data_IF_093837267853
#
_entry.id   IF_093837267853
#
_cell.length_a   1.000
_cell.length_b   1.000
_cell.length_c   1.000
_cell.angle_alpha   90.00
_cell.angle_beta   90.00
_cell.angle_gamma   90.00
#
_symmetry.space_group_name_H-M   'P 1'
#
loop_
_entity.id
_entity.type
_entity.pdbx_description
1 polymer ?
#
# COMPACT_ATOMS: atom_id res chain seq x y z
N UNK A 1 -30.66 -54.20 -14.14
CA UNK A 1 -28.93 -53.95 -15.11
C UNK A 1 -29.53 -52.40 -15.22
N UNK A 2 -30.85 -51.76 -16.59
CA UNK A 2 -31.18 -50.74 -16.31
C UNK A 2 -31.16 -49.11 -15.43
N UNK A 3 -31.76 -49.80 -14.63
CA UNK A 3 -31.88 -49.03 -13.08
C UNK A 3 -30.44 -48.37 -12.49
N UNK A 4 -29.28 -49.59 -12.39
CA UNK A 4 -28.31 -49.39 -12.05
C UNK A 4 -27.12 -48.32 -12.92
N UNK A 5 -27.49 -48.51 -14.22
CA UNK A 5 -26.76 -47.70 -15.54
C UNK A 5 -27.40 -46.07 -14.86
N UNK A 6 -28.67 -45.92 -14.91
CA UNK A 6 -29.51 -44.59 -15.26
C UNK A 6 -29.55 -43.95 -13.80
N UNK A 7 -28.47 -44.83 -12.66
CA UNK A 7 -28.35 -43.78 -11.07
C UNK A 7 -26.57 -43.75 -11.68
N UNK A 8 -26.07 -44.49 -12.06
CA UNK A 8 -24.57 -44.18 -12.30
C UNK A 8 -24.23 -43.11 -13.48
N UNK A 9 -25.13 -42.85 -14.19
CA UNK A 9 -24.62 -41.75 -15.19
C UNK A 9 -25.64 -40.02 -14.24
N UNK A 10 -26.85 -40.18 -14.02
CA UNK A 10 -27.17 -38.99 -12.49
C UNK A 10 -25.85 -39.46 -11.81
N UNK A 11 -25.41 -39.84 -11.35
CA UNK A 11 -23.91 -38.90 -10.33
C UNK A 11 -22.93 -38.70 -10.87
N UNK A 12 -22.94 -39.06 -11.87
CA UNK A 12 -21.41 -38.76 -13.11
C UNK A 12 -21.85 -37.22 -13.62
N UNK A 13 -23.15 -37.35 -13.81
CA UNK A 13 -23.68 -35.37 -14.32
C UNK A 13 -23.37 -34.45 -13.22
N UNK A 14 -23.47 -35.04 -11.94
CA UNK A 14 -23.82 -33.95 -10.20
C UNK A 14 -22.51 -33.69 -10.28
N UNK A 15 -21.62 -34.12 -10.52
CA UNK A 15 -19.92 -33.86 -10.51
C UNK A 15 -18.97 -32.89 -11.77
N UNK A 16 -19.69 -32.70 -12.24
CA UNK A 16 -19.56 -31.82 -13.85
C UNK A 16 -20.10 -29.92 -13.22
N UNK A 17 -20.82 -30.11 -12.48
CA UNK A 17 -20.93 -28.61 -11.53
C UNK A 17 -20.09 -28.14 -11.00
N UNK A 18 -18.65 -28.25 -10.57
CA UNK A 18 -17.78 -27.47 -9.58
C UNK A 18 -17.30 -26.72 -11.16
N UNK A 19 -17.88 -25.38 -11.13
CA UNK A 19 -17.28 -24.46 -12.13
C UNK A 19 -15.88 -24.24 -11.80
N UNK A 20 -15.11 -24.11 -12.56
CA UNK A 20 -13.77 -23.42 -12.50
C UNK A 20 -13.77 -21.72 -12.19
N UNK A 21 -14.21 -21.77 -10.74
CA UNK A 21 -14.27 -19.95 -10.52
C UNK A 21 -12.14 -20.00 -10.15
N UNK A 22 -12.33 -19.30 -10.92
CA UNK A 22 -10.77 -18.52 -11.05
C UNK A 22 -10.37 -18.40 -9.39
N UNK A 23 -8.78 -18.76 -9.68
CA UNK A 23 -7.90 -18.59 -8.77
C UNK A 23 -8.07 -17.79 -7.25
N UNK A 24 -9.14 -17.90 -6.12
CA UNK A 24 -9.19 -17.22 -5.38
C UNK A 24 -7.94 -17.90 -4.74
N UNK A 25 -6.81 -17.23 -3.32
CA UNK A 25 -6.29 -17.92 -2.36
C UNK A 25 -7.60 -18.24 -1.48
N UNK A 26 -6.84 -19.70 -1.43
CA UNK A 26 -7.92 -20.06 0.14
C UNK A 26 -7.85 -19.34 1.15
N UNK A 27 -8.80 -19.51 2.20
CA UNK A 27 -8.81 -17.93 3.67
C UNK A 27 -8.25 -18.40 4.53
N UNK A 28 -7.41 -19.14 3.96
CA UNK A 28 -6.63 -19.66 5.47
C UNK A 28 -4.81 -18.66 5.48
N UNK A 29 -5.30 -17.67 4.84
CA UNK A 29 -3.81 -17.04 4.71
C UNK A 29 -4.01 -15.09 4.93
N UNK A 30 -5.55 -15.06 5.36
CA UNK A 30 -6.02 -13.63 5.68
C UNK A 30 -5.39 -13.26 6.88
N UNK A 31 -4.98 -12.26 6.97
CA UNK A 31 -4.07 -12.21 9.11
C UNK A 31 -5.50 -12.21 9.63
N UNK A 32 -5.27 -12.45 10.70
CA UNK A 32 -6.16 -12.23 12.07
C UNK A 32 -5.73 -11.41 13.06
N UNK A 33 -6.61 -10.42 13.25
CA UNK A 33 -6.63 -9.40 14.34
C UNK A 33 -7.12 -9.08 15.06
N UNK A 34 -7.32 -9.64 16.65
CA UNK A 34 -7.73 -9.58 17.55
C UNK A 34 -8.59 -8.24 17.58
N UNK A 35 -9.97 -8.53 17.53
CA UNK A 35 -10.94 -7.26 18.03
C UNK A 35 -11.17 -6.50 16.28
N UNK A 36 -10.86 -7.24 15.47
CA UNK A 36 -11.31 -6.77 13.88
C UNK A 36 -11.80 -7.86 12.97
N UNK A 37 -13.00 -8.03 12.74
CA UNK A 37 -13.49 -8.70 11.38
C UNK A 37 -13.44 -8.42 9.99
N UNK A 38 -13.12 -9.64 9.23
CA UNK A 38 -12.08 -9.19 8.16
C UNK A 38 -13.80 -9.49 6.77
N UNK A 39 -13.50 -8.34 6.62
CA UNK A 39 -14.80 -7.96 5.22
C UNK A 39 -14.29 -8.35 3.79
N UNK A 40 -13.17 -8.25 3.45
CA UNK A 40 -13.02 -8.67 2.05
C UNK A 40 -11.51 -8.77 1.63
N UNK A 41 -10.93 -9.04 0.81
CA UNK A 41 -9.79 -8.82 -0.21
C UNK A 41 -9.83 -8.08 -1.22
N UNK A 42 -8.89 -7.48 -1.63
CA UNK A 42 -8.85 -6.17 -2.70
C UNK A 42 -8.32 -6.79 -4.01
N UNK A 43 -9.30 -7.19 -4.93
CA UNK A 43 -8.46 -7.87 -6.24
C UNK A 43 -7.95 -6.86 -7.13
N UNK A 44 -6.22 -7.50 -7.15
CA UNK A 44 -5.58 -7.24 -7.98
C UNK A 44 -5.99 -7.68 -9.64
N UNK A 45 -5.64 -6.82 -10.48
CA UNK A 45 -5.65 -7.57 -11.60
C UNK A 45 -4.19 -8.14 -12.27
N UNK A 46 -3.16 -7.15 -11.86
CA UNK A 46 -1.98 -7.59 -12.60
C UNK A 46 -0.99 -7.07 -11.67
N UNK A 47 -1.23 -6.44 -10.48
CA UNK A 47 -0.09 -6.37 -9.26
C UNK A 47 -0.44 -7.87 -8.85
N UNK A 48 1.31 -8.26 -8.25
CA UNK A 48 1.79 -9.45 -7.50
C UNK A 48 2.39 -9.32 -6.17
N UNK A 49 3.05 -7.56 -5.93
CA UNK A 49 4.06 -7.63 -5.14
C UNK A 49 3.33 -7.12 -3.91
N UNK A 50 2.21 -6.87 -3.81
CA UNK A 50 1.18 -6.54 -2.69
C UNK A 50 -0.04 -6.99 -2.56
N UNK A 51 -0.64 -6.96 -1.04
CA UNK A 51 -2.48 -7.96 -1.29
C UNK A 51 -2.73 -7.22 -0.02
N UNK A 52 -3.94 -6.56 0.00
CA UNK A 52 -4.77 -5.59 0.67
C UNK A 52 -5.58 -6.41 1.25
N UNK A 53 -6.22 -6.36 2.51
CA UNK A 53 -7.15 -7.23 3.57
C UNK A 53 -7.93 -5.83 4.12
N UNK A 54 -9.08 -5.80 3.96
CA UNK A 54 -9.98 -4.79 4.47
C UNK A 54 -10.72 -5.80 5.46
N UNK A 55 -11.40 -5.05 6.77
CA UNK A 55 -12.07 -5.24 7.66
C UNK A 55 -12.68 -4.20 8.22
N UNK A 56 -14.29 -4.68 8.57
CA UNK A 56 -15.01 -3.98 9.46
C UNK A 56 -14.38 -2.42 10.24
N UNK A 57 -15.04 -1.39 10.08
CA UNK A 57 -14.66 -0.11 10.72
C UNK A 57 -13.68 0.88 10.14
N UNK A 58 -13.18 0.38 8.80
CA UNK A 58 -12.35 0.91 8.11
C UNK A 58 -10.83 0.78 8.24
N UNK A 59 -11.13 -0.45 9.12
CA UNK A 59 -9.18 -0.94 9.12
C UNK A 59 -8.79 -1.60 7.06
N UNK A 60 -7.55 -1.92 7.60
CA UNK A 60 -6.95 -1.96 6.28
C UNK A 60 -5.35 -2.70 6.69
N UNK A 61 -5.49 -4.15 6.47
CA UNK A 61 -4.14 -4.49 6.31
C UNK A 61 -3.41 -4.80 5.12
N UNK A 62 -2.21 -4.71 4.84
CA UNK A 62 -1.19 -4.38 3.62
C UNK A 62 -0.17 -5.32 3.84
N UNK A 63 -0.23 -6.41 2.96
CA UNK A 63 0.94 -7.55 2.91
C UNK A 63 1.61 -6.91 1.78
N UNK A 64 3.21 -6.45 1.62
CA UNK A 64 4.17 -6.50 0.66
C UNK A 64 5.17 -7.36 0.56
N UNK A 65 4.74 -8.54 -0.42
CA UNK A 65 6.20 -8.99 -0.75
C UNK A 65 7.54 -8.72 -0.47
N UNK A 66 8.20 -9.13 0.39
CA UNK A 66 9.65 -8.85 0.60
C UNK A 66 9.98 -7.94 1.65
N UNK A 67 8.77 -6.78 2.03
CA UNK A 67 8.67 -5.27 2.35
C UNK A 67 8.00 -5.51 3.84
N UNK A 68 7.33 -4.30 4.23
CA UNK A 68 6.63 -4.78 5.74
C UNK A 68 5.06 -4.82 5.33
N UNK A 69 4.71 -5.51 6.34
CA UNK A 69 3.35 -5.63 6.67
C UNK A 69 3.11 -4.75 7.33
N UNK A 70 1.91 -3.81 6.82
CA UNK A 70 1.10 -2.72 6.92
C UNK A 70 -0.83 -3.01 7.72
N UNK A 71 -0.31 -1.98 8.87
CA UNK A 71 -2.21 -1.77 9.26
C UNK A 71 -2.18 -0.42 9.40
N UNK A 72 -3.53 0.04 8.13
CA UNK A 72 -4.13 0.98 8.18
C UNK A 72 -5.58 0.97 9.38
N UNK A 73 -4.81 2.48 10.57
CA UNK A 73 -5.67 2.63 11.20
C UNK A 73 -6.70 3.91 10.74
N UNK A 74 -8.15 3.79 11.06
CA UNK A 74 -9.42 4.84 10.34
C UNK A 74 -9.02 6.04 11.71
N UNK A 75 -9.24 7.20 11.20
CA UNK A 75 -8.93 8.02 12.19
C UNK A 75 -9.32 8.36 13.36
N UNK A 76 -10.92 7.60 13.24
CA UNK A 76 -11.46 7.80 14.50
C UNK A 76 -11.22 6.02 15.46
N UNK A 77 -10.94 5.38 14.53
CA UNK A 77 -10.12 3.75 14.77
C UNK A 77 -9.39 3.71 16.18
N UNK A 78 -8.97 3.06 17.09
CA UNK A 78 -8.06 2.33 17.87
C UNK A 78 -7.29 1.20 17.29
N UNK A 79 -5.80 1.36 17.31
CA UNK A 79 -4.55 0.49 17.39
C UNK A 79 -5.10 -1.12 18.15
N UNK A 80 -5.64 -2.05 17.59
CA UNK A 80 -5.48 -3.22 17.72
C UNK A 80 -5.05 -3.59 18.69
N UNK A 81 -5.14 -4.68 20.09
CA UNK A 81 -3.87 -4.94 20.70
C UNK A 81 -3.66 -6.62 20.04
N UNK A 82 -2.49 -6.80 20.50
CA UNK A 82 -1.43 -7.86 20.10
C UNK A 82 -1.05 -7.97 18.60
N UNK A 83 -0.70 -6.67 17.93
CA UNK A 83 -0.37 -6.17 16.48
C UNK A 83 1.42 -6.70 16.27
N UNK A 84 1.52 -7.14 15.78
CA UNK A 84 3.80 -7.66 15.97
C UNK A 84 4.15 -6.76 15.58
N UNK A 85 5.57 -6.67 16.16
CA UNK A 85 6.71 -5.30 16.84
C UNK A 85 6.75 -4.99 15.13
N UNK A 86 6.71 -6.27 14.37
CA UNK A 86 7.46 -6.09 12.69
C UNK A 86 6.25 -5.41 12.02
N UNK A 87 4.50 -5.18 12.29
CA UNK A 87 3.92 -4.49 11.76
C UNK A 87 3.87 -3.12 11.41
N UNK A 88 4.09 -1.87 10.91
CA UNK A 88 3.67 -0.78 10.78
C UNK A 88 2.75 -0.54 10.77
N UNK A 89 2.37 0.39 11.71
CA UNK A 89 0.92 0.82 12.04
C UNK A 89 0.72 2.42 11.71
N UNK A 90 -0.09 2.41 10.85
CA UNK A 90 -0.08 3.95 10.57
C UNK A 90 -1.58 3.78 10.88
N UNK A 91 -1.81 5.43 11.80
CA UNK A 91 -3.26 5.70 12.05
C UNK A 91 -3.45 7.16 11.02
N UNK A 92 -4.61 7.21 10.44
CA UNK A 92 -4.96 8.35 9.41
C UNK A 92 -5.45 9.42 9.97
N UNK A 93 -5.47 10.68 9.53
CA UNK A 93 -4.89 10.81 7.83
C UNK A 93 -3.51 10.51 8.01
N UNK A 94 -2.94 10.86 6.70
CA UNK A 94 -1.49 10.89 6.66
C UNK A 94 -1.03 12.22 5.94
N UNK A 95 -1.05 12.98 6.36
CA UNK A 95 -1.00 14.25 5.64
C UNK A 95 0.57 15.10 5.59
N UNK A 96 1.08 14.51 6.48
CA UNK A 96 3.37 14.69 6.28
C UNK A 96 3.80 13.94 6.00
N UNK A 97 3.56 12.83 4.69
CA UNK A 97 4.53 11.83 3.85
C UNK A 97 5.69 12.51 3.30
N UNK A 98 6.95 12.08 3.60
CA UNK A 98 8.21 12.09 2.68
C UNK A 98 8.14 11.26 1.43
N UNK A 99 8.18 11.59 0.59
CA UNK A 99 8.13 10.79 -0.46
C UNK A 99 10.06 10.83 -0.83
N UNK A 100 10.04 9.71 -0.81
CA UNK A 100 11.75 8.96 -0.81
C UNK A 100 11.52 8.47 -2.75
N UNK A 101 10.74 7.79 -2.57
CA UNK A 101 10.48 6.71 -4.05
C UNK A 101 10.03 7.54 -5.05
N UNK A 102 10.50 8.30 -5.55
CA UNK A 102 10.01 8.93 -6.91
C UNK A 102 9.44 8.89 -7.80
N UNK A 103 9.00 6.93 -7.81
CA UNK A 103 8.09 6.23 -8.59
C UNK A 103 6.87 6.87 -8.12
N UNK A 104 6.39 6.74 -7.00
CA UNK A 104 5.39 6.88 -6.17
C UNK A 104 4.94 8.14 -6.60
N UNK A 105 5.66 9.70 -6.88
CA UNK A 105 4.97 10.31 -6.74
C UNK A 105 3.81 10.60 -8.32
N UNK A 106 4.10 9.99 -9.36
CA UNK A 106 3.11 10.12 -9.93
C UNK A 106 1.60 8.94 -10.07
N UNK A 107 1.74 8.15 -9.18
CA UNK A 107 1.07 7.28 -8.67
C UNK A 107 -0.34 8.32 -7.49
N UNK A 108 0.54 8.86 -6.57
CA UNK A 108 -0.01 9.75 -5.73
C UNK A 108 -0.59 11.22 -6.59
N UNK A 109 0.04 11.59 -7.70
CA UNK A 109 -0.53 12.66 -8.63
C UNK A 109 -1.96 12.04 -9.27
N UNK A 110 -1.81 10.51 -9.42
CA UNK A 110 -2.67 10.48 -10.06
C UNK A 110 -4.13 10.20 -9.26
N UNK A 111 -4.38 10.45 -8.36
CA UNK A 111 -5.65 10.00 -7.30
C UNK A 111 -5.55 11.46 -6.44
N UNK A 112 -4.92 12.59 -6.87
CA UNK A 112 -5.18 14.06 -6.35
C UNK A 112 -4.72 14.08 -4.95
N UNK A 113 -3.41 13.14 -4.56
CA UNK A 113 -3.50 13.01 -3.24
C UNK A 113 -1.44 14.00 -2.78
N UNK A 114 -1.56 14.56 -3.88
CA UNK A 114 -0.11 15.69 -3.34
C UNK A 114 -0.18 16.29 -2.40
N UNK A 115 -1.39 17.08 -1.99
CA UNK A 115 -1.50 17.74 -0.31
C UNK A 115 -1.62 16.97 0.74
N UNK A 116 -1.18 15.92 0.65
CA UNK A 116 -0.57 14.66 1.78
C UNK A 116 0.83 14.61 1.47
N UNK A 117 1.47 15.08 0.98
CA UNK A 117 2.71 15.20 0.44
C UNK A 117 3.28 16.30 0.97
N UNK A 118 4.09 16.19 1.61
CA UNK A 118 4.81 17.34 2.64
C UNK A 118 6.14 17.81 2.41
N UNK A 119 7.15 16.40 2.26
CA UNK A 119 8.05 16.58 1.72
C UNK A 119 9.15 15.59 0.85
N UNK A 120 10.02 15.87 0.20
CA UNK A 120 10.43 15.36 -1.28
C UNK A 120 11.76 15.28 -1.14
N UNK A 121 12.31 13.90 -1.56
CA UNK A 121 13.72 13.90 -1.46
C UNK A 121 14.42 14.19 -2.85
N UNK A 122 13.63 15.09 -3.98
CA UNK A 122 14.21 15.26 -4.71
C UNK A 122 13.88 17.48 -5.06
N UNK A 123 14.72 17.92 -5.31
CA UNK A 123 14.24 19.13 -5.62
C UNK A 123 13.25 19.56 -6.33
N UNK A 124 12.71 21.02 -7.06
CA UNK A 124 12.02 20.70 -8.17
C UNK A 124 12.01 20.72 -9.29
N UNK A 125 13.35 21.46 -9.59
CA UNK A 125 13.86 21.41 -10.95
C UNK A 125 14.17 19.56 -11.40
N UNK A 126 14.19 18.95 -10.14
CA UNK A 126 14.48 17.13 -10.03
C UNK A 126 13.05 16.18 -10.25
N UNK A 127 12.01 17.26 -10.81
CA UNK A 127 10.25 17.07 -11.13
C UNK A 127 9.60 17.07 -12.41
N UNK A 128 9.48 15.39 -13.31
CA UNK A 128 8.83 15.59 -14.25
C UNK A 128 7.48 15.81 -14.23
N UNK A 129 6.89 15.74 -13.08
CA UNK A 129 5.50 16.04 -12.71
C UNK A 129 5.07 17.73 -12.55
N UNK A 130 4.64 18.00 -13.26
CA UNK A 130 3.96 19.71 -13.28
C UNK A 130 3.59 20.17 -11.99
N UNK A 131 2.67 19.29 -11.90
CA UNK A 131 2.21 19.31 -10.51
C UNK A 131 2.55 19.73 -8.93
N UNK A 132 4.04 18.28 -8.85
CA UNK A 132 4.70 18.53 -7.72
C UNK A 132 6.12 19.64 -7.89
N UNK A 133 5.97 19.46 -8.67
CA UNK A 133 7.37 20.83 -9.46
C UNK A 133 6.26 22.24 -8.61
N UNK A 134 5.24 22.50 -9.17
CA UNK A 134 4.33 23.65 -8.79
C UNK A 134 4.28 23.96 -7.15
N UNK A 135 3.40 22.57 -7.04
CA UNK A 135 3.98 22.49 -5.39
C UNK A 135 4.73 22.84 -4.59
N UNK A 136 6.13 22.34 -5.06
CA UNK A 136 7.46 22.82 -4.56
C UNK A 136 7.46 24.05 -4.56
N UNK A 137 7.38 24.61 -5.71
CA UNK A 137 7.42 26.35 -5.83
C UNK A 137 6.22 27.05 -5.16
N UNK A 138 5.34 26.86 -4.65
CA UNK A 138 4.90 27.18 -3.60
C UNK A 138 4.93 26.97 -2.37
N UNK A 139 5.96 26.32 -2.47
CA UNK A 139 6.54 25.76 -0.83
C UNK A 139 5.63 24.99 0.01
N UNK A 140 3.94 24.13 -0.41
CA UNK A 140 3.59 23.24 -0.08
C UNK A 140 4.33 22.00 -0.28
N UNK A 141 5.20 21.53 -1.04
CA UNK A 141 5.83 20.36 -0.81
C UNK A 141 7.35 20.92 -0.43
N UNK A 142 8.62 20.52 0.72
CA UNK A 142 9.57 20.91 0.70
C UNK A 142 10.43 20.01 0.67
N UNK A 143 11.55 20.43 0.24
CA UNK A 143 12.97 19.79 0.17
C UNK A 143 13.78 19.10 1.05
N UNK A 144 13.29 17.87 1.49
CA UNK A 144 13.77 17.16 3.29
C UNK A 144 15.03 16.72 2.91
N UNK A 145 16.11 16.84 2.11
CA UNK A 145 17.51 16.08 1.58
C UNK A 145 16.58 14.17 0.93
N UNK A 146 18.24 14.33 0.40
CA UNK A 146 18.18 12.57 -0.71
C UNK A 146 17.75 11.61 0.80
N UNK A 147 17.16 10.49 -0.20
CA UNK A 147 16.59 9.00 0.57
C UNK A 147 17.65 8.52 1.19
N UNK A 148 18.87 8.67 0.88
CA UNK A 148 20.34 8.13 1.57
C UNK A 148 21.00 9.84 2.76
N UNK A 149 20.42 10.70 2.28
CA UNK A 149 20.34 11.79 3.63
C UNK A 149 19.67 12.69 3.73
N UNK A 150 18.07 12.23 4.47
CA UNK A 150 17.57 13.01 5.05
C UNK A 150 17.93 14.15 5.83
N UNK A 151 17.23 15.39 5.66
CA UNK A 151 16.63 16.47 6.88
C UNK A 151 16.16 15.66 7.96
N UNK A 152 16.62 15.15 8.67
CA UNK A 152 16.10 14.62 10.20
C UNK A 152 15.45 15.44 11.43
N UNK A 153 16.10 16.48 11.12
CA UNK A 153 15.76 18.07 11.91
C UNK A 153 14.17 18.36 10.88
N UNK A 154 14.02 19.01 10.27
CA UNK A 154 12.85 19.34 9.14
C UNK A 154 12.08 18.66 9.32
N UNK A 155 11.86 17.02 9.13
CA UNK A 155 11.38 15.70 9.25
C UNK A 155 10.32 15.90 10.42
N UNK A 156 11.44 15.54 11.42
CA UNK A 156 10.84 15.50 13.25
C UNK A 156 10.26 16.84 13.29
N UNK A 157 10.97 18.30 13.12
CA UNK A 157 10.24 19.21 13.36
C UNK A 157 9.10 19.66 12.92
N UNK A 158 8.67 19.24 12.10
CA UNK A 158 6.97 19.49 11.13
C UNK A 158 6.25 18.21 11.17
N UNK A 159 6.64 16.85 12.01
CA UNK A 159 6.07 15.45 12.19
C UNK A 159 5.87 15.27 11.43
N UNK A 160 6.83 14.92 10.28
CA UNK A 160 6.38 13.58 9.38
C UNK A 160 6.31 12.53 9.99
N UNK A 161 4.94 11.70 9.02
CA UNK A 161 4.41 10.86 9.69
C UNK A 161 4.57 9.43 8.94
N UNK A 162 5.16 9.55 7.57
CA UNK A 162 5.43 8.47 6.70
C UNK A 162 6.65 8.88 5.69
N UNK A 163 7.70 8.04 5.91
CA UNK A 163 8.66 7.72 4.78
C UNK A 163 7.96 6.78 3.45
N UNK A 164 7.80 7.46 2.65
CA UNK A 164 7.85 6.20 1.18
C UNK A 164 8.97 6.14 0.80
N UNK A 165 9.87 5.08 1.01
CA UNK A 165 11.34 5.11 0.74
C UNK A 165 11.39 4.19 -0.64
N UNK A 166 12.42 3.89 -1.78
CA UNK A 166 12.65 2.77 -2.42
C UNK A 166 13.33 1.96 -2.32
N UNK A 167 13.22 0.48 -2.79
CA UNK A 167 14.18 -0.48 -2.42
C UNK A 167 16.03 0.10 -2.40
N UNK A 168 15.99 1.24 -2.42
CA UNK A 168 17.48 1.60 -2.48
C UNK A 168 17.75 2.14 -1.41
N UNK A 169 17.23 2.37 -0.22
CA UNK A 169 17.08 2.30 1.15
C UNK A 169 17.56 1.32 1.92
N UNK A 170 17.28 -0.11 1.52
CA UNK A 170 18.13 -1.00 1.66
C UNK A 170 19.64 -1.10 1.96
N UNK A 171 20.74 -0.57 0.94
CA UNK A 171 21.91 0.11 0.73
C UNK A 171 21.95 0.64 2.10
N UNK A 172 21.46 1.46 2.26
CA UNK A 172 21.67 2.61 3.47
C UNK A 172 20.64 2.38 4.96
N UNK A 173 20.62 1.02 5.29
CA UNK A 173 20.05 0.30 6.58
C UNK A 173 19.92 1.40 7.90
N UNK A 174 21.38 2.16 8.74
CA UNK A 174 21.41 3.34 8.90
C UNK A 174 20.09 4.32 8.45
N UNK A 175 20.16 4.62 7.59
CA UNK A 175 19.02 5.61 7.37
C UNK A 175 17.67 5.44 8.01
N UNK A 176 17.20 3.69 7.14
CA UNK A 176 15.65 3.66 7.56
C UNK A 176 15.76 3.06 9.14
N UNK A 177 16.85 2.93 9.80
CA UNK A 177 16.42 2.53 11.36
C UNK A 177 16.98 4.12 12.31
N UNK A 178 17.63 5.15 11.35
CA UNK A 178 17.19 6.32 12.09
C UNK A 178 15.77 6.93 12.04
N UNK A 179 15.43 6.68 11.03
CA UNK A 179 13.64 7.70 10.82
C UNK A 179 13.04 6.85 11.69
N UNK A 180 13.03 5.40 12.01
CA UNK A 180 12.04 4.49 12.96
C UNK A 180 12.35 5.07 14.24
N UNK A 181 13.70 5.26 14.69
CA UNK A 181 14.09 5.60 15.96
C UNK A 181 13.52 6.87 16.56
N UNK A 182 13.64 7.73 15.18
CA UNK A 182 12.77 9.23 15.77
C UNK A 182 11.13 9.27 15.69
N UNK A 183 10.66 8.21 15.54
CA UNK A 183 9.13 7.46 15.31
C UNK A 183 8.07 7.94 14.03
N UNK A 184 9.40 8.04 13.03
CA UNK A 184 8.76 8.37 11.36
C UNK A 184 8.78 6.89 10.68
N UNK A 185 7.18 6.45 10.55
CA UNK A 185 7.15 5.19 9.72
C UNK A 185 7.82 5.10 8.54
N UNK A 186 8.20 3.95 8.05
CA UNK A 186 8.97 3.65 6.42
C UNK A 186 7.90 2.60 5.78
N UNK A 187 7.39 2.74 4.70
CA UNK A 187 7.39 2.01 4.05
C UNK A 187 8.26 1.71 2.56
N UNK A 188 8.64 0.58 2.16
CA UNK A 188 9.50 0.55 0.96
C UNK A 188 8.47 0.14 -0.10
N UNK A 189 8.49 0.77 -1.13
CA UNK A 189 7.89 0.88 -2.64
C UNK A 189 8.47 -0.21 -3.24
N UNK A 190 7.68 -1.10 -4.10
CA UNK A 190 8.46 -1.80 -4.35
C UNK A 190 7.32 -2.57 -6.33
N UNK A 191 6.89 -1.58 -6.40
CA UNK A 191 6.40 -1.23 -7.70
C UNK A 191 7.01 -1.88 -8.45
N UNK A 192 8.63 -1.35 -8.94
CA UNK A 192 9.84 -1.65 -9.81
C UNK A 192 10.04 -3.47 -9.98
N UNK A 193 9.57 -4.16 -8.72
CA UNK A 193 9.50 -5.35 -9.07
C UNK A 193 8.34 -6.32 -9.48
N UNK A 194 7.10 -5.64 -9.72
CA UNK A 194 6.43 -5.87 -10.81
C UNK A 194 6.72 -6.25 -12.06
N UNK A 195 6.14 -7.70 -12.34
CA UNK A 195 6.66 -8.47 -13.74
C UNK A 195 6.08 -7.68 -15.02
N UNK A 196 5.09 -7.67 -14.31
CA UNK A 196 3.67 -6.73 -15.57
C UNK A 196 3.52 -5.24 -15.45
N UNK A 197 3.51 -4.47 -16.72
CA UNK A 197 3.95 -3.17 -16.59
C UNK A 197 2.84 -2.39 -15.72
N UNK A 198 1.10 -3.50 -16.12
CA UNK A 198 -0.06 -2.84 -15.57
C UNK A 198 -0.12 -3.01 -14.23
N UNK A 199 0.47 -3.89 -13.46
CA UNK A 199 0.99 -4.41 -12.01
C UNK A 199 1.63 -3.16 -11.58
N UNK A 200 2.93 -2.60 -12.00
CA UNK A 200 2.98 -1.04 -11.52
C UNK A 200 2.00 -0.30 -11.48
N UNK A 201 1.30 0.23 -12.12
CA UNK A 201 0.52 1.28 -12.39
C UNK A 201 -0.76 0.88 -11.46
N UNK A 202 -0.79 -0.75 -10.93
CA UNK A 202 -1.84 -0.98 -10.32
C UNK A 202 -1.52 -0.69 -8.64
N UNK A 203 -0.29 -0.23 -8.64
CA UNK A 203 0.14 0.35 -7.08
C UNK A 203 -0.38 1.44 -6.61
N UNK A 204 -0.98 1.84 -7.51
CA UNK A 204 -2.05 2.90 -6.96
C UNK A 204 -2.71 2.96 -6.34
N UNK A 205 -3.39 1.77 -6.34
CA UNK A 205 -4.07 1.23 -5.43
C UNK A 205 -4.44 1.13 -3.70
N UNK A 206 -2.66 1.03 -3.54
CA UNK A 206 -2.51 0.74 -2.24
C UNK A 206 -2.17 2.70 -1.85
N UNK A 207 -1.87 3.42 -2.69
CA UNK A 207 -1.88 4.56 -2.15
C UNK A 207 -3.19 4.87 -2.23
N UNK A 208 -3.99 5.05 -2.64
CA UNK A 208 -5.47 5.09 -2.19
C UNK A 208 -6.01 4.56 -0.67
N UNK A 209 -5.05 3.57 -0.31
CA UNK A 209 -5.38 2.54 0.89
C UNK A 209 -4.73 3.23 1.83
N UNK A 210 -3.47 3.56 1.05
CA UNK A 210 -3.06 5.08 2.45
C UNK A 210 -3.67 6.28 2.67
N UNK A 211 -3.85 6.73 1.82
CA UNK A 211 -4.18 8.20 1.65
C UNK A 211 -5.51 8.40 1.62
N UNK A 212 -6.30 7.11 2.05
CA UNK A 212 -8.29 7.62 1.69
C UNK A 212 -8.74 8.02 0.70
N UNK A 213 -8.26 7.54 -0.54
CA UNK A 213 -8.41 8.04 -2.00
C UNK A 213 -8.56 6.79 -2.61
N UNK A 214 -9.33 5.63 -2.08
CA UNK A 214 -10.10 4.13 -2.88
C UNK A 214 -10.75 4.79 -3.70
N UNK A 215 -11.51 5.63 -4.22
CA UNK A 215 -12.47 5.83 -5.37
C UNK A 215 -11.55 6.73 -6.82
N UNK A 216 -10.87 6.89 -6.25
CA UNK A 216 -9.93 8.03 -6.99
C UNK A 216 -8.97 6.61 -8.00
N UNK A 217 -8.34 6.06 -6.80
CA UNK A 217 -7.27 5.23 -7.30
C UNK A 217 -8.12 3.95 -8.44
N UNK A 218 -9.53 3.56 -7.91
CA UNK A 218 -10.30 2.89 -9.12
C UNK A 218 -10.24 3.22 -10.32
N UNK A 219 -11.02 4.43 -10.50
CA UNK A 219 -10.73 5.28 -11.42
C UNK A 219 -9.46 5.80 -12.24
N UNK A 220 -8.39 5.74 -11.54
CA UNK A 220 -7.00 6.50 -12.18
C UNK A 220 -6.82 4.92 -12.84
N UNK A 221 -6.91 3.79 -12.56
CA UNK A 221 -6.66 2.36 -13.05
C UNK A 221 -7.18 1.76 -13.84
N UNK A 222 -8.84 2.04 -13.89
CA UNK A 222 -9.79 1.68 -15.35
C UNK A 222 -9.01 2.37 -16.81
#
# INVERSE_FOLDING_TARGET
>A
KRLISILLILIMAASLMTGCGGGGNSGDDVPKIDGLKYESTMELKYATQFQIYNYEGGYSYIRIVDGEDVLIVPEDGETPEGIGEDVVVLKRPLDKVYMAATSAMSLVNAIDGLDDIKFSSLEADGWYIEEATAAMNEGKIKYAGKYNTPDYEMLMGEGCDLAVESTMILHNPEVKEKLEELGIKVVIERSSYETHPLGRTEWVKLYGVLLDRQEEAEKAFE
#
